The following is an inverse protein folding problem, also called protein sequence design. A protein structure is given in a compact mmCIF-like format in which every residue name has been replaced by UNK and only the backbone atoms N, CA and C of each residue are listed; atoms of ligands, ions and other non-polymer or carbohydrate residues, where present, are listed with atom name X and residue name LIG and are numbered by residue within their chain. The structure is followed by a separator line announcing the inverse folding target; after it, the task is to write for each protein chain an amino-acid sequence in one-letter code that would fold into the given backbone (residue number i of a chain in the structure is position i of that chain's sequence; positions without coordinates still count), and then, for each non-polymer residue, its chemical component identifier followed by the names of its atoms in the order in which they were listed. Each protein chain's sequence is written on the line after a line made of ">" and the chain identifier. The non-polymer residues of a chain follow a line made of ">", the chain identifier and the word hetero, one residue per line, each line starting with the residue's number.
data_IF_998774657768
#
_entry.id   IF_998774657768
#
_cell.length_a   1.000
_cell.length_b   1.000
_cell.length_c   1.000
_cell.angle_alpha   90.00
_cell.angle_beta   90.00
_cell.angle_gamma   90.00
#
_symmetry.space_group_name_H-M   'P 1'
#
loop_
_entity.id
_entity.type
_entity.pdbx_description
1 polymer ?
#
# COMPACT_ATOMS: atom_id res chain seq x y z
N UNK A 1 -26.78 6.64 18.41
CA UNK A 1 -25.83 6.73 18.45
C UNK A 1 -24.76 5.69 17.43
N UNK A 2 -24.69 4.66 18.13
CA UNK A 2 -23.57 3.60 17.39
C UNK A 2 -24.11 2.87 16.10
N UNK A 3 -25.29 2.57 16.53
CA UNK A 3 -25.93 1.80 15.28
C UNK A 3 -26.12 3.17 13.80
N UNK A 4 -26.58 4.22 14.34
CA UNK A 4 -26.86 5.57 13.18
C UNK A 4 -25.26 5.60 12.54
N UNK A 5 -24.38 5.91 13.19
CA UNK A 5 -22.92 5.83 12.56
C UNK A 5 -22.47 4.61 11.96
N UNK A 6 -22.39 2.98 12.15
CA UNK A 6 -23.06 2.11 11.21
C UNK A 6 -23.16 1.93 10.42
N UNK A 7 -24.23 2.79 10.01
CA UNK A 7 -25.62 2.87 8.75
C UNK A 7 -25.06 3.85 8.21
N UNK A 8 -24.44 5.59 8.54
CA UNK A 8 -23.60 6.22 7.93
C UNK A 8 -22.43 5.49 6.96
N UNK A 9 -21.73 4.68 7.81
CA UNK A 9 -20.56 4.47 7.23
C UNK A 9 -20.65 3.31 6.48
N UNK A 10 -22.12 2.20 5.86
CA UNK A 10 -22.28 1.48 5.08
C UNK A 10 -22.77 2.24 4.12
N UNK A 11 -23.43 3.31 4.30
CA UNK A 11 -23.91 4.38 2.91
C UNK A 11 -22.69 4.44 2.59
N UNK A 12 -21.60 5.24 3.29
CA UNK A 12 -20.80 5.65 2.62
C UNK A 12 -20.04 4.93 1.94
N UNK A 13 -19.72 3.60 2.09
CA UNK A 13 -19.31 2.14 1.14
C UNK A 13 -19.87 1.73 0.14
N UNK A 14 -21.13 1.70 0.52
CA UNK A 14 -22.09 2.09 -0.79
C UNK A 14 -22.04 2.83 -1.83
N UNK A 15 -21.87 4.17 -1.59
CA UNK A 15 -21.38 5.38 -2.99
C UNK A 15 -19.89 4.96 -2.84
N UNK A 16 -19.44 4.91 -2.25
CA UNK A 16 -17.74 4.61 -2.92
C UNK A 16 -17.48 3.53 -3.77
N UNK A 17 -18.02 2.04 -3.70
CA UNK A 17 -18.40 0.96 -4.74
C UNK A 17 -19.87 1.35 -5.59
N UNK A 18 -20.25 1.91 -5.88
CA UNK A 18 -21.12 2.57 -7.19
C UNK A 18 -21.06 1.83 -7.85
N UNK A 19 -19.56 2.07 -8.52
CA UNK A 19 -18.92 1.91 -10.16
C UNK A 19 -18.95 0.10 -10.03
N UNK A 20 -18.46 -0.71 -8.96
CA UNK A 20 -18.07 -1.85 -8.36
C UNK A 20 -19.49 -2.42 -8.64
N UNK A 21 -20.76 -2.08 -8.52
CA UNK A 21 -22.15 -2.52 -8.22
C UNK A 21 -22.41 -2.70 -9.60
N UNK A 22 -22.64 -1.59 -10.19
CA UNK A 22 -22.56 -1.46 -11.62
C UNK A 22 -22.07 -2.09 -12.58
N UNK A 23 -20.91 -2.55 -12.24
CA UNK A 23 -20.26 -4.10 -13.14
C UNK A 23 -20.76 -5.34 -12.75
N UNK A 24 -21.14 -5.43 -11.65
CA UNK A 24 -21.66 -6.81 -11.19
C UNK A 24 -22.98 -7.03 -11.43
N UNK A 25 -23.89 -5.87 -11.12
CA UNK A 25 -25.36 -6.15 -10.79
C UNK A 25 -25.77 -4.72 -11.27
N UNK A 26 -26.25 -4.13 -12.21
CA UNK A 26 -26.83 -2.95 -12.84
C UNK A 26 -28.23 -2.37 -11.92
N UNK A 27 -28.94 -3.46 -11.56
CA UNK A 27 -30.64 -3.34 -11.18
C UNK A 27 -31.24 -3.71 -9.91
N UNK A 28 -29.54 -4.87 -9.06
CA UNK A 28 -29.53 -5.07 -8.05
C UNK A 28 -29.76 -4.21 -6.60
N UNK A 29 -30.67 -4.17 -5.93
CA UNK A 29 -31.22 -3.35 -4.57
C UNK A 29 -29.54 -4.18 -3.49
N UNK A 30 -28.38 -3.60 -3.23
CA UNK A 30 -27.59 -4.13 -2.19
C UNK A 30 -27.98 -3.79 -0.91
N UNK A 31 -27.93 -5.27 -0.88
CA UNK A 31 -28.59 -5.48 1.21
C UNK A 31 -26.94 -5.13 1.56
N UNK A 32 -27.11 -4.93 3.08
CA UNK A 32 -26.09 -4.49 3.52
C UNK A 32 -24.79 -6.16 3.52
N UNK A 33 -25.34 -6.72 3.61
CA UNK A 33 -24.33 -7.55 3.14
C UNK A 33 -23.47 -7.98 2.01
N UNK A 34 -23.99 -7.13 1.03
CA UNK A 34 -23.48 -6.95 -0.24
C UNK A 34 -22.59 -6.35 -0.05
N UNK A 35 -22.90 -5.49 0.23
CA UNK A 35 -22.12 -3.84 0.49
C UNK A 35 -20.79 -4.74 1.05
N UNK A 36 -21.12 -5.43 2.03
CA UNK A 36 -19.74 -5.44 2.96
C UNK A 36 -18.89 -6.55 2.54
N UNK A 37 -19.47 -7.65 1.85
CA UNK A 37 -18.54 -8.59 1.10
C UNK A 37 -17.79 -7.95 -0.16
N UNK A 38 -18.56 -7.27 -1.07
CA UNK A 38 -18.31 -6.38 -1.81
C UNK A 38 -16.82 -5.46 -1.50
N UNK A 39 -16.59 -5.10 -0.46
CA UNK A 39 -16.07 -3.82 0.62
C UNK A 39 -15.01 -4.91 0.23
N UNK A 40 -14.83 -6.29 1.17
CA UNK A 40 -14.13 -6.95 1.50
C UNK A 40 -13.22 -7.53 0.03
N UNK A 41 -14.26 -7.63 -1.04
CA UNK A 41 -13.76 -8.24 -2.39
C UNK A 41 -12.64 -6.95 -3.30
N UNK A 42 -13.29 -5.69 -2.58
CA UNK A 42 -11.93 -4.30 -3.36
C UNK A 42 -10.86 -4.13 -2.62
N UNK A 43 -11.14 -4.32 -1.01
CA UNK A 43 -9.62 -4.22 -0.53
C UNK A 43 -8.64 -5.32 -0.57
N UNK A 44 -9.39 -6.70 -0.69
CA UNK A 44 -8.51 -7.72 -0.75
C UNK A 44 -7.23 -7.25 -2.05
N UNK A 45 -8.74 -7.48 -3.45
CA UNK A 45 -8.16 -6.90 -4.82
C UNK A 45 -6.98 -6.01 -4.51
N UNK A 46 -7.25 -4.48 -3.32
CA UNK A 46 -6.88 -3.45 -3.99
C UNK A 46 -5.13 -3.68 -3.00
N UNK A 47 -5.28 -4.28 -2.07
CA UNK A 47 -3.70 -4.67 -1.10
C UNK A 47 -2.71 -5.93 -2.38
N UNK A 48 -3.85 -6.81 -3.12
CA UNK A 48 -2.99 -7.81 -3.78
C UNK A 48 -2.06 -6.57 -5.00
N UNK A 49 -3.09 -5.43 -5.44
CA UNK A 49 -2.69 -4.60 -6.32
C UNK A 49 -1.68 -3.75 -5.06
N UNK A 50 -1.79 -3.06 -4.15
CA UNK A 50 -0.89 -2.48 -3.26
C UNK A 50 -0.14 -2.73 -2.83
N UNK A 51 0.42 -4.42 -2.98
CA UNK A 51 2.31 -4.68 -2.82
C UNK A 51 2.71 -4.11 -3.78
N UNK A 52 2.07 -4.01 -4.92
CA UNK A 52 2.52 -3.49 -6.23
C UNK A 52 2.32 -1.78 -6.52
N UNK A 53 1.54 -1.15 -5.31
CA UNK A 53 1.76 0.33 -5.52
C UNK A 53 3.13 0.84 -4.89
N UNK A 54 3.87 0.42 -4.67
CA UNK A 54 5.13 0.77 -4.60
C UNK A 54 6.12 0.31 -5.65
N UNK A 55 5.58 -0.35 -6.38
CA UNK A 55 5.81 -1.24 -7.73
C UNK A 55 5.65 -0.33 -8.95
N UNK A 56 4.79 0.26 -8.44
CA UNK A 56 3.80 1.09 -9.70
C UNK A 56 5.24 2.29 -9.95
N UNK A 57 5.67 2.96 -8.97
CA UNK A 57 6.96 3.93 -9.19
C UNK A 57 8.39 3.03 -8.95
N UNK A 58 8.67 2.11 -8.74
CA UNK A 58 10.02 1.48 -8.28
C UNK A 58 9.60 0.22 -9.85
N UNK A 59 8.87 -0.28 -9.91
CA UNK A 59 8.58 -1.10 -10.84
C UNK A 59 8.07 -0.85 -12.27
N UNK A 60 8.07 0.67 -12.75
CA UNK A 60 8.28 1.52 -13.92
C UNK A 60 9.48 1.81 -14.16
N UNK A 61 10.10 2.24 -13.28
CA UNK A 61 11.94 2.89 -13.32
C UNK A 61 12.37 1.40 -13.62
N UNK A 62 12.83 0.37 -13.01
CA UNK A 62 13.27 -0.76 -13.16
C UNK A 62 12.69 -1.49 -13.97
N UNK A 63 11.23 -1.60 -14.89
CA UNK A 63 11.10 -2.26 -15.66
C UNK A 63 11.96 -1.55 -17.12
N UNK A 64 11.62 -0.14 -17.03
CA UNK A 64 12.01 0.77 -18.08
C UNK A 64 13.81 0.73 -18.07
N UNK A 65 14.48 0.73 -17.25
CA UNK A 65 15.63 0.38 -17.23
C UNK A 65 16.07 -0.89 -17.87
N UNK A 66 15.41 -1.94 -17.34
CA UNK A 66 15.38 -3.47 -18.02
C UNK A 66 15.25 -3.67 -19.06
N UNK A 67 14.27 -3.01 -19.70
CA UNK A 67 13.56 -2.85 -21.49
C UNK A 67 15.39 -2.19 -22.53
N UNK A 68 15.32 -1.19 -21.66
CA UNK A 68 17.05 -0.12 -22.56
C UNK A 68 18.16 -1.08 -21.86
N UNK A 69 18.21 -1.95 -21.51
CA UNK A 69 19.36 -3.14 -20.89
C UNK A 69 18.67 -4.16 -22.64
N UNK A 70 17.71 -4.48 -22.69
CA UNK A 70 17.24 -5.15 -23.44
C UNK A 70 17.82 -4.99 -24.88
N UNK A 71 17.27 -3.79 -24.90
CA UNK A 71 17.31 -3.40 -26.03
C UNK A 71 19.07 -3.11 -26.71
N UNK A 72 19.10 -2.19 -25.95
CA UNK A 72 20.80 -2.21 -26.07
C UNK A 72 21.59 -3.34 -26.16
N UNK A 73 21.28 -4.27 -25.75
CA UNK A 73 21.95 -5.70 -25.51
C UNK A 73 21.51 -6.26 -27.14
N UNK A 74 20.81 -6.09 -27.91
CA UNK A 74 20.17 -6.47 -28.88
C UNK A 74 20.67 -5.26 -30.46
N UNK A 75 21.58 -4.29 -29.67
CA UNK A 75 22.23 -3.44 -31.04
C UNK A 75 23.99 -3.98 -31.21
N UNK A 76 24.31 -4.24 -32.44
CA UNK A 76 25.55 -4.57 -33.04
C UNK A 76 26.35 -3.52 -33.17
N UNK A 77 25.91 -2.16 -32.91
CA UNK A 77 27.02 -0.97 -32.59
C UNK A 77 28.03 -1.49 -31.15
N UNK A 78 29.39 -1.66 -31.76
CA UNK A 78 30.20 -1.73 -30.59
C UNK A 78 31.27 -0.46 -30.25
N UNK A 79 30.32 0.60 -29.88
CA UNK A 79 30.97 1.83 -29.41
C UNK A 79 31.65 1.50 -28.05
N UNK A 80 32.32 2.68 -27.67
CA UNK A 80 32.84 3.07 -26.41
C UNK A 80 31.53 3.27 -25.57
N UNK A 81 30.94 4.18 -25.51
CA UNK A 81 29.71 4.54 -25.36
C UNK A 81 28.76 3.40 -25.15
N UNK A 82 28.52 2.49 -25.96
CA UNK A 82 27.41 1.39 -25.86
C UNK A 82 27.99 1.08 -24.39
N UNK A 83 29.15 0.28 -24.89
CA UNK A 83 29.70 -0.44 -23.29
C UNK A 83 29.52 0.20 -22.05
N UNK A 84 30.07 1.64 -21.94
CA UNK A 84 29.96 2.31 -20.46
C UNK A 84 28.42 2.95 -20.45
N UNK A 85 27.09 2.61 -21.53
CA UNK A 85 26.30 2.70 -20.90
C UNK A 85 25.32 1.30 -20.24
N UNK A 86 25.60 -0.01 -21.58
CA UNK A 86 25.21 -1.46 -20.44
C UNK A 86 25.60 -1.57 -19.22
N UNK A 87 27.07 -0.83 -18.51
CA UNK A 87 27.28 -1.54 -17.45
C UNK A 87 26.96 -0.46 -16.44
N UNK A 88 26.74 0.81 -16.78
CA UNK A 88 26.13 1.80 -16.13
C UNK A 88 24.20 1.28 -15.76
N UNK A 89 23.80 0.73 -16.76
CA UNK A 89 22.20 0.17 -16.53
C UNK A 89 22.48 -0.90 -15.71
N UNK A 90 23.48 -1.57 -15.90
CA UNK A 90 23.35 -2.83 -14.94
C UNK A 90 23.61 -2.35 -13.50
N UNK A 91 24.76 -1.76 -13.24
CA UNK A 91 25.03 -1.02 -12.10
C UNK A 91 23.54 -0.22 -11.19
N UNK A 92 22.81 0.04 -11.85
CA UNK A 92 21.59 0.64 -11.52
C UNK A 92 20.57 -0.64 -11.34
N UNK A 93 20.20 -1.65 -11.82
CA UNK A 93 19.69 -2.78 -11.09
C UNK A 93 19.92 -3.61 -10.33
N UNK A 94 21.83 -3.23 -9.54
CA UNK A 94 21.78 -4.16 -8.84
C UNK A 94 21.97 -3.18 -7.17
N UNK A 95 22.07 -1.70 -7.58
CA UNK A 95 21.47 -0.63 -6.19
C UNK A 95 20.28 -1.43 -6.07
N UNK A 96 19.11 -1.39 -6.94
CA UNK A 96 17.73 -1.44 -6.33
C UNK A 96 17.53 -2.75 -5.58
N UNK A 97 18.22 -3.36 -5.61
CA UNK A 97 17.97 -5.09 -5.03
C UNK A 97 18.17 -5.15 -3.07
N UNK A 98 19.47 -4.27 -3.12
CA UNK A 98 19.84 -3.75 -1.76
C UNK A 98 19.17 -3.55 -0.82
N UNK A 99 17.67 -2.66 -1.24
CA UNK A 99 16.85 -1.81 -0.66
C UNK A 99 16.50 -2.99 -0.16
N UNK A 100 16.05 -3.95 0.29
CA UNK A 100 15.26 -4.58 0.91
C UNK A 100 15.84 -5.72 1.99
N UNK A 101 16.65 -5.05 3.06
CA UNK A 101 17.12 -5.55 4.00
C UNK A 101 15.84 -4.79 5.12
N UNK A 102 15.68 -5.49 5.93
CA UNK A 102 14.68 -5.50 7.17
C UNK A 102 15.01 -4.36 7.77
N UNK A 103 14.40 -2.84 7.81
CA UNK A 103 14.45 -1.67 8.32
C UNK A 103 14.45 -2.38 9.96
N UNK A 104 15.30 -2.79 10.28
CA UNK A 104 15.38 -2.75 12.61
C UNK A 104 14.42 -1.33 12.63
N UNK A 105 13.36 -0.98 13.57
CA UNK A 105 12.93 -0.06 13.48
C UNK A 105 13.44 -0.30 15.02
N UNK A 106 14.53 0.35 15.03
CA UNK A 106 14.63 0.79 16.84
C UNK A 106 14.48 1.82 16.78
N UNK A 107 13.25 2.33 18.25
CA UNK A 107 12.60 3.67 18.36
C UNK A 107 13.91 4.25 19.06
N UNK A 108 14.66 5.58 18.47
CA UNK A 108 15.59 6.82 18.60
C UNK A 108 14.83 7.35 19.74
N UNK A 109 14.65 7.06 21.01
CA UNK A 109 14.10 8.10 22.16
C UNK A 109 14.83 9.31 22.12
N UNK A 110 14.25 10.28 22.65
CA UNK A 110 14.37 11.20 23.05
C UNK A 110 13.98 13.07 22.65
N UNK A 111 13.73 14.09 23.48
CA UNK A 111 13.09 14.44 24.93
C UNK A 111 11.84 15.54 24.80
N UNK A 112 12.09 16.11 25.91
CA UNK A 112 11.43 17.45 25.91
C UNK A 112 9.56 17.48 25.67
N UNK A 113 8.84 18.00 26.83
CA UNK A 113 8.95 18.76 28.36
C UNK A 113 8.00 18.80 29.05
N UNK A 114 8.56 19.10 30.29
CA UNK A 114 7.68 19.15 31.68
C UNK A 114 6.57 20.13 31.66
N UNK A 115 5.60 19.84 32.56
CA UNK A 115 4.74 20.92 33.69
C UNK A 115 3.66 19.80 34.30
N UNK A 116 3.56 19.16 35.47
CA UNK A 116 3.17 18.99 37.24
C UNK A 116 1.81 19.31 36.54
N UNK A 117 0.91 18.27 37.36
CA UNK A 117 0.09 18.49 38.55
C UNK A 117 -0.46 16.75 39.19
N UNK A 118 -0.65 16.97 40.29
CA UNK A 118 -0.13 15.95 41.29
C UNK A 118 -1.86 14.40 40.69
N UNK A 119 -1.56 13.25 41.79
CA UNK A 119 -2.75 12.33 42.39
C UNK A 119 -2.73 11.47 41.53
N UNK A 120 -2.43 9.83 42.43
CA UNK A 120 -3.62 8.75 42.25
C UNK A 120 -3.05 7.64 40.82
N UNK A 121 -2.17 6.79 41.24
CA UNK A 121 -2.43 5.33 40.44
C UNK A 121 -3.65 4.97 40.01
N UNK A 122 -3.60 4.32 38.67
CA UNK A 122 -4.67 3.22 38.54
C UNK A 122 -4.45 2.94 36.92
N UNK A 123 -3.75 1.74 37.14
CA UNK A 123 -3.68 1.20 35.51
C UNK A 123 -5.11 0.71 34.91
N UNK A 124 -5.59 1.76 34.20
CA UNK A 124 -6.69 1.19 33.16
C UNK A 124 -6.84 0.11 31.97
N UNK A 125 -7.36 -0.69 32.72
CA UNK A 125 -7.68 -2.25 32.27
C UNK A 125 -8.41 -1.75 31.19
N UNK A 126 -7.55 -1.65 29.77
CA UNK A 126 -8.73 -1.30 28.59
C UNK A 126 -10.00 -2.41 28.93
N UNK A 127 -11.00 -2.30 28.65
CA UNK A 127 -11.91 -3.73 28.36
C UNK A 127 -11.85 -4.09 27.09
N UNK A 128 -11.36 -5.71 27.11
CA UNK A 128 -11.10 -6.03 26.26
C UNK A 128 -11.99 -6.38 25.28
N UNK A 129 -12.15 -6.36 24.11
CA UNK A 129 -13.50 -6.62 23.26
C UNK A 129 -13.99 -7.59 23.75
N UNK A 130 -15.63 -7.42 23.12
CA UNK A 130 -16.73 -8.05 23.59
C UNK A 130 -17.84 -8.34 22.21
N UNK A 131 -17.58 -9.85 22.35
CA UNK A 131 -18.38 -9.92 20.86
C UNK A 131 -19.85 -9.95 21.63
N UNK A 132 -20.46 -9.34 20.51
CA UNK A 132 -22.07 -9.33 20.54
C UNK A 132 -22.95 -10.39 20.48
#
# INVERSE_FOLDING_TARGET
>A
MRRDRINTSIEQLKSLLAPEFLLQQPDSKQEKADILEMTVYFLSRQQQAGSSSTVVANGSYSHCVQEAVSFLSQCEVKTQSHSRLLTHFHSLQTSSQHSQAPRSLSPLGSPIDQATTKGVMRPISHPLWRPW
#
